data_IF_580490878868
#
_entry.id   IF_580490878868
#
_cell.length_a   1.000
_cell.length_b   1.000
_cell.length_c   1.000
_cell.angle_alpha   90.00
_cell.angle_beta   90.00
_cell.angle_gamma   90.00
#
_symmetry.space_group_name_H-M   'P 1'
#
loop_
_entity.id
_entity.type
_entity.pdbx_description
1 polymer ?
#
# COMPACT_ATOMS: atom_id res chain seq x y z
N UNK A 1 -7.00 15.28 -8.93
CA UNK A 1 -7.26 14.60 -8.43
C UNK A 1 -7.09 14.47 -6.89
N UNK A 2 -7.90 13.92 -5.70
CA UNK A 2 -7.48 14.14 -4.37
C UNK A 2 -6.57 13.26 -4.34
N UNK A 3 -5.16 13.38 -3.49
CA UNK A 3 -4.37 12.09 -2.80
C UNK A 3 -5.00 10.89 -2.36
N UNK A 4 -5.34 9.76 -2.12
CA UNK A 4 -5.70 8.69 -2.00
C UNK A 4 -4.60 7.92 -1.30
N UNK A 5 -4.30 7.99 0.04
CA UNK A 5 -3.74 7.36 1.23
C UNK A 5 -4.10 5.86 1.30
N UNK A 6 -2.78 4.72 0.77
CA UNK A 6 -3.30 3.31 0.98
C UNK A 6 -3.07 2.99 2.59
N UNK A 7 -4.45 2.61 2.89
CA UNK A 7 -4.61 1.58 4.39
C UNK A 7 -4.30 0.36 4.05
N UNK A 8 -4.33 0.19 5.89
CA UNK A 8 -4.07 -1.41 5.64
C UNK A 8 -5.55 -2.29 5.66
N UNK A 9 -5.61 -3.34 4.47
CA UNK A 9 -7.09 -3.45 4.43
C UNK A 9 -7.18 -3.60 2.78
N UNK A 10 -6.44 -1.90 2.08
CA UNK A 10 -6.68 -1.36 0.61
C UNK A 10 -6.72 -2.81 -0.32
N UNK A 11 -6.90 -2.80 -1.66
CA UNK A 11 -6.92 -4.09 -2.34
C UNK A 11 -5.71 -3.41 -3.31
N UNK A 12 -4.99 -4.30 -3.91
CA UNK A 12 -4.36 -4.36 -5.24
C UNK A 12 -5.18 -4.61 -6.83
N UNK A 13 -4.28 -4.41 -7.81
CA UNK A 13 -4.86 -4.73 -9.33
C UNK A 13 -4.60 -6.10 -9.45
N UNK A 14 -3.55 -6.63 -8.39
CA UNK A 14 -3.79 -8.23 -8.69
C UNK A 14 -4.43 -8.93 -7.70
N UNK A 15 -5.84 -8.42 -7.13
CA UNK A 15 -6.62 -8.88 -6.26
C UNK A 15 -5.98 -9.15 -5.12
N UNK A 16 -4.54 -8.65 -4.62
CA UNK A 16 -4.28 -8.76 -3.54
C UNK A 16 -4.82 -7.64 -1.94
N UNK A 17 -4.13 -7.49 -1.03
CA UNK A 17 -4.22 -6.96 0.12
C UNK A 17 -3.03 -6.11 0.60
N UNK A 18 -3.05 -5.00 1.20
CA UNK A 18 -2.32 -4.34 1.86
C UNK A 18 -2.39 -5.14 3.48
N UNK A 19 -1.09 -5.29 4.40
CA UNK A 19 -1.50 -6.45 5.48
C UNK A 19 -0.67 -5.98 6.88
N UNK A 20 0.18 -5.29 6.73
CA UNK A 20 1.16 -3.96 7.48
C UNK A 20 0.94 -2.73 7.27
N UNK A 21 1.43 -2.05 8.04
CA UNK A 21 1.22 -0.13 8.37
C UNK A 21 2.04 0.66 9.39
N UNK A 22 1.34 1.27 9.33
CA UNK A 22 1.91 2.38 10.16
C UNK A 22 1.59 2.09 11.70
N UNK A 23 2.46 1.73 12.72
CA UNK A 23 1.79 1.22 14.69
C UNK A 23 1.26 2.54 15.24
N UNK A 24 1.68 3.60 14.18
CA UNK A 24 1.14 4.50 15.23
C UNK A 24 0.51 5.67 14.37
N UNK A 25 0.21 5.56 13.37
CA UNK A 25 -0.20 6.25 12.50
C UNK A 25 -1.72 5.72 11.44
N UNK A 26 -3.12 6.14 11.81
CA UNK A 26 -3.92 5.23 11.26
C UNK A 26 -5.29 7.03 10.63
N UNK A 27 -5.92 6.22 9.75
CA UNK A 27 -6.89 7.09 8.89
C UNK A 27 -8.60 5.90 9.24
N UNK A 28 -9.38 6.75 10.21
CA UNK A 28 -10.18 6.20 10.30
C UNK A 28 -9.89 4.78 11.09
N UNK A 29 -9.11 4.34 11.79
CA UNK A 29 -8.87 3.41 12.81
C UNK A 29 -8.05 2.49 12.13
N UNK A 30 -7.83 2.78 10.12
CA UNK A 30 -6.68 2.23 9.56
C UNK A 30 -5.36 2.22 9.95
N UNK A 31 -4.48 1.83 9.73
CA UNK A 31 -2.74 1.98 9.47
C UNK A 31 -2.86 2.85 8.37
N UNK A 32 -1.78 3.52 8.55
CA UNK A 32 -1.61 4.02 7.08
C UNK A 32 -0.45 3.16 6.53
N UNK A 33 -0.64 2.76 5.07
CA UNK A 33 0.70 2.12 4.72
C UNK A 33 1.72 3.08 4.34
N UNK A 34 2.90 2.39 4.09
CA UNK A 34 4.19 3.00 3.83
C UNK A 34 5.14 2.23 3.11
N UNK A 35 6.18 3.27 2.69
CA UNK A 35 7.74 2.51 1.92
C UNK A 35 7.82 1.24 2.91
N UNK A 36 8.16 -0.10 2.09
CA UNK A 36 8.58 -1.15 3.29
C UNK A 36 7.23 -2.21 3.94
N UNK A 37 5.73 -1.32 3.70
CA UNK A 37 4.85 -2.07 4.08
C UNK A 37 4.41 -3.37 3.35
N UNK A 38 4.01 -4.26 4.43
CA UNK A 38 3.80 -5.51 3.44
C UNK A 38 2.25 -5.89 2.73
N UNK A 39 2.15 -6.35 1.70
CA UNK A 39 1.33 -7.03 0.58
C UNK A 39 1.13 -8.09 0.21
N UNK A 40 -0.30 -8.52 0.44
CA UNK A 40 -0.18 -10.24 0.34
C UNK A 40 -1.22 -10.42 -0.94
N UNK A 41 -0.86 -10.73 -2.37
CA UNK A 41 -0.53 -10.59 -3.64
C UNK A 41 -0.91 -12.27 -4.00
N UNK A 42 -2.06 -12.85 -4.54
CA UNK A 42 -2.41 -13.89 -4.52
C UNK A 42 -1.91 -14.54 -6.11
N UNK A 43 -1.15 -13.94 -6.44
CA UNK A 43 -0.70 -14.15 -8.23
C UNK A 43 0.27 -15.02 -8.46
N UNK A 44 0.84 -15.68 -9.39
CA UNK A 44 2.30 -16.07 -9.78
C UNK A 44 2.83 -15.71 -10.49
N UNK A 45 4.35 -15.83 -10.58
CA UNK A 45 5.17 -15.51 -11.86
C UNK A 45 4.81 -16.87 -13.00
N UNK A 46 5.46 -16.32 -14.01
CA UNK A 46 5.25 -16.99 -14.93
C UNK A 46 5.90 -18.46 -15.16
N UNK A 47 6.96 -18.87 -14.36
CA UNK A 47 7.79 -19.84 -13.20
C UNK A 47 7.07 -20.38 -12.30
N UNK A 48 5.90 -20.09 -12.10
CA UNK A 48 4.69 -20.89 -11.27
C UNK A 48 5.22 -20.86 -9.70
N UNK A 49 6.05 -20.09 -9.32
CA UNK A 49 6.03 -18.94 -8.26
C UNK A 49 5.13 -18.05 -7.53
N UNK A 50 4.55 -18.32 -6.62
CA UNK A 50 4.16 -17.77 -5.93
C UNK A 50 4.48 -15.62 -5.95
N UNK A 51 3.90 -15.02 -5.59
CA UNK A 51 4.17 -13.33 -5.74
C UNK A 51 4.18 -13.40 -4.18
N UNK A 52 3.11 -13.98 -3.43
CA UNK A 52 3.34 -13.98 -2.21
C UNK A 52 2.93 -12.51 -1.33
N UNK A 53 3.85 -12.82 0.10
CA UNK A 53 3.85 -11.42 0.73
C UNK A 53 5.24 -10.98 0.19
N UNK A 54 4.82 -9.15 -0.50
CA UNK A 54 5.66 -8.64 -1.17
C UNK A 54 5.45 -7.44 -0.66
N UNK A 55 6.60 -6.67 -0.89
CA UNK A 55 6.63 -5.17 -0.04
C UNK A 55 6.34 -3.91 -1.06
N UNK A 56 5.75 -2.56 -0.62
CA UNK A 56 5.66 -1.53 -1.37
C UNK A 56 6.79 -1.00 -2.02
N UNK A 57 6.95 -0.39 -2.43
CA UNK A 57 8.51 -0.12 -3.24
C UNK A 57 8.55 1.12 -3.75
N UNK A 58 7.65 1.79 -3.97
CA UNK A 58 7.06 3.45 -4.58
C UNK A 58 5.93 3.95 -3.26
N UNK A 59 5.99 5.28 -3.18
CA UNK A 59 5.57 5.97 -2.36
C UNK A 59 5.79 7.60 -2.76
N UNK A 60 4.84 8.10 -2.44
CA UNK A 60 4.70 9.26 -2.10
C UNK A 60 5.99 10.47 -1.98
N UNK A 61 6.43 11.33 -2.72
CA UNK A 61 7.99 12.27 -2.76
C UNK A 61 7.79 12.68 -1.07
N UNK A 62 6.98 13.48 -0.84
CA UNK A 62 7.22 14.67 0.22
C UNK A 62 6.23 14.42 1.40
N UNK A 63 5.52 13.42 1.38
CA UNK A 63 4.14 12.86 2.59
C UNK A 63 4.54 11.65 3.38
N UNK A 64 4.96 12.18 4.49
CA UNK A 64 5.67 10.94 5.17
C UNK A 64 4.54 10.68 6.83
N UNK A 65 4.49 9.67 7.37
CA UNK A 65 4.21 9.19 8.47
C UNK A 65 5.02 8.07 9.35
N UNK A 66 5.60 9.08 10.50
CA UNK A 66 6.47 8.76 11.13
C UNK A 66 8.00 8.72 10.42
N UNK A 67 8.22 9.58 9.60
CA UNK A 67 9.60 9.73 9.07
C UNK A 67 9.63 8.80 7.61
N UNK A 68 8.90 7.88 7.16
CA UNK A 68 8.86 7.21 6.23
C UNK A 68 7.69 7.53 5.06
N UNK A 69 8.22 7.54 3.92
CA UNK A 69 7.10 8.08 3.34
C UNK A 69 5.65 6.89 2.66
N UNK A 70 4.49 7.84 2.49
CA UNK A 70 3.40 6.99 2.83
C UNK A 70 3.41 6.92 1.27
N UNK A 71 2.55 5.28 1.22
CA UNK A 71 1.88 5.00 -0.17
C UNK A 71 0.62 5.14 -0.55
N UNK A 72 0.26 5.50 -1.63
CA UNK A 72 -0.29 6.69 -2.40
C UNK A 72 -1.23 6.33 -3.57
N UNK A 73 -2.52 5.68 -3.47
CA UNK A 73 -3.33 5.30 -4.78
C UNK A 73 -2.14 4.98 -6.61
N UNK A 74 -2.12 4.22 -6.88
CA UNK A 74 -0.98 4.12 -7.97
C UNK A 74 0.28 3.57 -7.51
N UNK A 75 0.87 3.59 -6.31
CA UNK A 75 2.18 3.05 -5.71
C UNK A 75 1.78 1.10 -6.05
N UNK A 76 3.74 1.15 -6.47
CA UNK A 76 3.88 -0.24 -6.91
C UNK A 76 4.55 -0.91 -5.79
N UNK A 77 4.78 -2.43 -5.68
CA UNK A 77 5.10 -3.60 -5.28
C UNK A 77 5.99 -4.33 -5.81
N UNK A 78 7.24 -5.45 -4.98
CA UNK A 78 8.12 -5.56 -5.42
C UNK A 78 7.46 -6.41 -6.40
N UNK A 79 6.30 -6.92 -6.59
CA UNK A 79 5.62 -8.48 -7.41
C UNK A 79 5.39 -7.59 -8.73
N UNK A 80 5.27 -6.19 -8.93
CA UNK A 80 4.81 -5.00 -10.21
C UNK A 80 3.16 -4.95 -9.64
N UNK A 81 2.61 -4.93 -8.52
CA UNK A 81 1.25 -4.70 -8.45
C UNK A 81 0.70 -3.33 -8.30
N UNK A 82 -0.06 -2.75 -8.46
CA UNK A 82 -0.38 -1.34 -8.16
C UNK A 82 -1.31 -1.32 -7.02
N UNK A 83 -1.37 -0.21 -6.05
CA UNK A 83 -2.09 0.19 -4.88
C UNK A 83 -3.39 0.57 -4.92
N UNK A 84 -4.66 -0.03 -4.90
CA UNK A 84 -5.95 0.97 -5.16
C UNK A 84 -6.39 1.26 -3.53
N UNK A 85 -6.34 3.01 -3.41
CA UNK A 85 -6.72 3.14 -1.85
C UNK A 85 -8.48 3.73 -2.62
N UNK A 86 -9.32 3.20 -1.70
CA UNK A 86 -10.30 3.12 -1.57
C UNK A 86 -11.35 4.60 -0.97
N UNK A 87 -10.10 5.26 -0.05
CA UNK A 87 -11.30 6.42 0.92
C UNK A 87 -10.39 7.73 -0.09
N UNK A 88 -11.12 8.29 0.08
CA UNK A 88 -10.41 10.13 -0.08
C UNK A 88 -9.82 10.26 1.31
N UNK A 89 -8.74 10.57 1.55
CA UNK A 89 -8.12 11.55 2.37
C UNK A 89 -8.04 12.51 2.53
N UNK A 90 -9.28 13.15 3.36
CA UNK A 90 -9.39 14.87 3.82
C UNK A 90 -8.12 15.25 4.73
N UNK A 91 -7.29 16.20 4.33
CA UNK A 91 -6.57 16.69 5.54
C UNK A 91 -7.83 17.91 5.92
N UNK A 92 -8.07 18.21 7.14
CA UNK A 92 -8.80 19.17 7.51
C UNK A 92 -7.56 20.32 7.93
#
# INVERSE_FOLDING_TARGET
MPLKIITVGDSTDHGGKVISGSPTHDIGGKAIARLGDDVMCPQRYPGGAPHGVNKIITAHETLTAGGIPVAVHGCKTACGCSLIGKANATVE
#
